data_IF_842980253360
#
_entry.id   IF_842980253360
#
_cell.length_a   1.000
_cell.length_b   1.000
_cell.length_c   1.000
_cell.angle_alpha   90.00
_cell.angle_beta   90.00
_cell.angle_gamma   90.00
#
_symmetry.space_group_name_H-M   'P 1'
#
loop_
_entity.id
_entity.type
_entity.pdbx_description
1 polymer ?
#
# COMPACT_ATOMS: atom_id res chain seq x y z
N UNK A 1 -44.12 25.89 33.66
CA UNK A 1 -43.76 26.79 32.69
C UNK A 1 -42.25 25.84 32.34
N UNK A 2 -41.87 25.81 31.52
CA UNK A 2 -40.45 24.99 30.92
C UNK A 2 -39.56 25.77 31.10
N UNK A 3 -38.80 25.96 32.00
CA UNK A 3 -37.54 26.58 31.94
C UNK A 3 -36.45 26.35 31.18
N UNK A 4 -36.42 26.96 29.79
CA UNK A 4 -35.28 27.20 28.72
C UNK A 4 -33.89 27.45 29.38
N UNK A 5 -33.36 26.65 29.38
CA UNK A 5 -31.48 27.34 29.79
C UNK A 5 -31.35 28.16 28.53
N UNK A 6 -31.06 29.62 28.85
CA UNK A 6 -30.12 30.29 27.88
C UNK A 6 -28.70 29.90 27.98
N UNK A 7 -28.83 28.91 26.24
CA UNK A 7 -27.80 28.28 25.84
C UNK A 7 -26.51 30.29 25.64
N UNK A 8 -25.58 30.70 26.70
CA UNK A 8 -24.51 31.34 26.43
C UNK A 8 -24.11 30.75 24.82
N UNK A 9 -23.19 31.98 24.15
CA UNK A 9 -22.00 31.45 23.05
C UNK A 9 -20.99 31.02 23.48
N UNK A 10 -20.57 31.02 24.95
CA UNK A 10 -19.04 31.06 25.62
C UNK A 10 -19.48 29.89 26.43
N UNK A 11 -19.90 28.53 25.74
CA UNK A 11 -19.82 27.46 27.18
C UNK A 11 -18.17 27.23 27.17
N UNK A 12 -17.56 27.39 28.23
CA UNK A 12 -16.64 27.23 28.87
C UNK A 12 -16.33 25.43 28.46
N UNK A 13 -15.43 25.14 27.88
CA UNK A 13 -14.74 23.70 28.08
C UNK A 13 -14.32 23.54 29.51
N UNK A 14 -15.05 22.37 30.07
CA UNK A 14 -14.20 21.47 31.42
C UNK A 14 -12.99 21.09 30.72
N UNK A 15 -11.83 22.04 30.69
CA UNK A 15 -10.13 21.24 31.01
C UNK A 15 -9.68 20.69 29.96
N UNK A 16 -10.46 20.06 29.59
CA UNK A 16 -9.68 19.15 28.28
C UNK A 16 -10.50 19.13 26.30
N UNK A 17 -10.19 20.17 25.45
CA UNK A 17 -10.70 20.07 24.15
C UNK A 17 -9.78 20.07 23.36
N UNK A 18 -8.90 19.04 22.93
CA UNK A 18 -8.13 18.60 22.30
C UNK A 18 -9.51 18.41 20.99
N UNK A 19 -10.46 19.24 20.35
CA UNK A 19 -11.43 18.98 19.46
C UNK A 19 -10.13 19.36 17.77
N UNK A 20 -9.53 18.42 17.46
CA UNK A 20 -9.06 18.25 16.07
C UNK A 20 -10.43 18.89 15.37
N UNK A 21 -10.61 19.64 15.06
CA UNK A 21 -11.31 19.88 13.65
C UNK A 21 -10.79 19.42 12.40
N UNK A 22 -10.88 18.34 12.00
CA UNK A 22 -10.82 17.75 10.49
C UNK A 22 -11.40 18.70 10.06
N UNK A 23 -10.67 19.80 8.96
CA UNK A 23 -11.32 20.80 8.34
C UNK A 23 -11.35 20.47 6.70
N UNK A 24 -10.58 19.16 6.71
CA UNK A 24 -10.62 18.84 5.18
C UNK A 24 -11.59 17.49 4.85
N UNK A 25 -11.58 16.92 5.80
CA UNK A 25 -12.44 15.68 6.08
C UNK A 25 -11.74 14.26 5.45
N UNK A 26 -10.52 14.34 5.33
CA UNK A 26 -9.57 13.16 4.37
C UNK A 26 -9.49 12.28 6.20
N UNK A 27 -9.49 11.22 5.85
CA UNK A 27 -8.73 10.03 6.88
C UNK A 27 -7.32 9.75 6.82
N UNK A 28 -6.62 9.94 8.19
CA UNK A 28 -5.20 10.18 7.88
C UNK A 28 -4.84 8.78 8.57
N UNK A 29 -4.13 8.11 7.95
CA UNK A 29 -3.14 6.74 7.80
C UNK A 29 -2.19 6.95 8.30
N UNK A 30 -1.09 6.30 9.31
CA UNK A 30 -0.55 5.49 9.35
C UNK A 30 0.14 4.11 9.34
N UNK A 31 1.56 4.48 8.49
CA UNK A 31 2.44 2.98 9.01
C UNK A 31 3.56 3.10 9.43
N UNK A 32 3.42 2.06 10.12
CA UNK A 32 4.96 1.71 11.09
C UNK A 32 5.87 0.93 10.26
N UNK A 33 7.31 0.87 10.27
CA UNK A 33 8.15 0.71 9.95
C UNK A 33 8.13 -0.63 9.59
N UNK A 34 7.28 -1.47 10.40
CA UNK A 34 6.75 -3.06 10.02
C UNK A 34 5.61 -3.68 8.99
N UNK A 35 5.38 -2.00 8.14
CA UNK A 35 4.35 -2.23 7.56
C UNK A 35 2.78 -2.22 8.08
N UNK A 36 2.70 -2.14 9.62
CA UNK A 36 1.48 -2.27 10.39
C UNK A 36 0.75 -0.60 9.54
N UNK A 37 -0.66 -0.43 9.64
CA UNK A 37 -1.80 0.74 9.15
C UNK A 37 -2.23 0.79 10.49
N UNK A 38 -2.32 2.49 10.63
CA UNK A 38 -3.60 2.52 11.76
C UNK A 38 -4.45 3.42 11.07
N UNK A 39 -5.56 3.80 11.25
CA UNK A 39 -6.43 4.72 11.34
C UNK A 39 -6.34 5.67 12.65
N UNK A 40 -5.46 6.91 11.96
CA UNK A 40 -5.57 7.93 13.04
C UNK A 40 -6.58 8.97 13.32
N UNK A 41 -7.46 8.82 12.17
CA UNK A 41 -8.76 9.63 12.21
C UNK A 41 -9.69 10.28 12.94
N UNK A 42 -9.91 10.55 13.65
CA UNK A 42 -11.61 10.48 14.90
C UNK A 42 -12.48 9.27 13.95
N UNK A 43 -12.93 8.92 14.62
CA UNK A 43 -14.13 7.74 14.31
C UNK A 43 -15.29 8.48 13.55
N UNK A 44 -15.87 9.53 14.22
CA UNK A 44 -16.98 10.28 14.10
C UNK A 44 -16.62 10.83 12.39
N UNK A 45 -15.34 11.12 12.40
CA UNK A 45 -15.45 11.52 11.42
C UNK A 45 -14.39 10.63 9.80
N UNK A 46 -14.46 9.40 10.12
CA UNK A 46 -13.76 8.67 9.40
C UNK A 46 -14.96 8.71 7.57
N UNK A 47 -14.09 8.66 6.93
CA UNK A 47 -14.85 8.25 5.32
C UNK A 47 -15.89 9.59 4.92
N UNK A 48 -15.27 11.03 5.42
CA UNK A 48 -15.96 11.99 5.25
C UNK A 48 -15.57 12.46 4.17
N UNK A 49 -14.04 11.95 3.79
CA UNK A 49 -13.76 13.08 2.27
C UNK A 49 -12.99 12.27 1.56
N UNK A 50 -13.01 13.22 0.10
CA UNK A 50 -12.58 12.14 -1.18
C UNK A 50 -10.74 11.31 -1.43
N UNK A 51 -10.24 12.01 0.03
CA UNK A 51 -8.64 11.47 -0.31
C UNK A 51 -8.42 10.91 1.42
N UNK A 52 -6.69 10.41 1.02
CA UNK A 52 -6.76 9.56 2.16
C UNK A 52 -4.90 10.30 2.62
N UNK A 53 -5.23 10.20 4.05
CA UNK A 53 -3.50 10.74 3.98
C UNK A 53 -2.56 9.41 4.06
N UNK A 54 -1.54 9.08 3.41
CA UNK A 54 -0.15 7.82 4.67
C UNK A 54 0.54 8.44 4.71
N UNK A 55 0.78 8.55 6.42
CA UNK A 55 1.87 9.08 7.16
C UNK A 55 2.93 7.63 7.43
N UNK A 56 4.35 8.45 6.75
CA UNK A 56 5.41 7.55 7.89
C UNK A 56 5.37 7.78 9.16
N UNK A 57 5.15 6.53 10.31
CA UNK A 57 5.05 6.68 11.90
C UNK A 57 6.35 7.14 12.78
N UNK A 58 7.60 7.15 12.25
CA UNK A 58 8.54 7.29 12.18
C UNK A 58 9.21 8.51 12.62
N UNK A 59 8.69 9.79 10.96
CA UNK A 59 8.64 10.93 10.72
C UNK A 59 7.13 11.01 9.83
N UNK A 60 6.50 11.98 10.50
CA UNK A 60 4.99 12.48 10.14
C UNK A 60 5.48 13.49 9.21
N UNK A 61 6.31 13.95 8.68
CA UNK A 61 6.53 15.13 7.65
C UNK A 61 7.02 14.24 6.39
N UNK A 62 6.96 12.88 6.28
CA UNK A 62 7.05 12.01 5.11
C UNK A 62 5.27 11.37 4.74
N UNK A 63 4.74 11.65 3.90
CA UNK A 63 3.39 11.38 3.62
C UNK A 63 3.24 11.80 2.30
N UNK A 64 2.16 11.08 1.55
CA UNK A 64 1.51 11.09 0.48
C UNK A 64 -0.08 11.24 0.39
N UNK A 65 -0.83 11.73 -0.47
CA UNK A 65 -2.23 12.08 -0.42
C UNK A 65 -2.52 11.06 -1.91
N UNK A 66 -3.53 10.18 -1.01
CA UNK A 66 -3.96 9.33 -2.76
C UNK A 66 -5.40 9.44 -2.40
N UNK A 67 -6.16 8.87 -3.36
CA UNK A 67 -7.94 8.92 -3.50
C UNK A 67 -8.44 7.46 -2.13
N UNK A 68 -9.34 8.10 -1.40
CA UNK A 68 -10.22 6.85 -0.73
C UNK A 68 -10.46 5.78 -0.78
N UNK A 69 -10.22 5.09 0.00
CA UNK A 69 -10.61 3.80 -0.43
C UNK A 69 -9.44 2.61 -0.11
N UNK A 70 -8.44 2.44 -1.00
CA UNK A 70 -7.33 1.62 -0.66
C UNK A 70 -7.35 1.25 0.46
N UNK A 71 -6.60 2.72 1.26
CA UNK A 71 -5.74 2.54 2.75
C UNK A 71 -7.15 2.21 3.63
N UNK A 72 -8.40 2.56 3.64
CA UNK A 72 -9.36 1.75 4.08
C UNK A 72 -9.69 0.53 4.15
N UNK A 73 -9.88 -0.08 3.10
CA UNK A 73 -9.59 -1.58 2.85
C UNK A 73 -8.48 -2.58 3.67
N UNK A 74 -7.63 -1.77 3.38
CA UNK A 74 -6.18 -2.36 4.22
C UNK A 74 -6.64 -2.43 4.95
N UNK A 75 -7.00 -1.41 6.26
CA UNK A 75 -6.87 -1.10 7.61
C UNK A 75 -8.36 -2.09 7.70
N UNK A 76 -9.22 -2.67 7.07
CA UNK A 76 -9.89 -2.92 7.75
C UNK A 76 -9.87 -4.41 7.66
N UNK A 77 -9.61 -5.00 6.28
CA UNK A 77 -8.88 -6.95 6.00
C UNK A 77 -7.77 -6.86 6.96
N UNK A 78 -6.74 -5.90 7.33
CA UNK A 78 -5.73 -5.83 8.70
C UNK A 78 -6.08 -6.22 10.09
N UNK A 79 -7.35 -5.84 10.21
CA UNK A 79 -7.95 -6.03 11.40
C UNK A 79 -8.63 -7.23 11.22
N UNK A 80 -9.40 -7.91 10.75
CA UNK A 80 -10.38 -9.17 10.52
C UNK A 80 -9.31 -10.20 10.45
N UNK A 81 -7.92 -10.18 9.27
CA UNK A 81 -7.02 -11.00 9.51
C UNK A 81 -6.50 -11.24 10.90
N UNK A 82 -6.18 -10.04 11.56
CA UNK A 82 -5.99 -10.36 13.41
C UNK A 82 -7.23 -11.36 14.47
N UNK A 83 -8.38 -10.59 13.86
CA UNK A 83 -9.42 -11.65 14.72
C UNK A 83 -9.29 -12.83 14.30
N UNK A 84 -9.06 -13.16 13.27
CA UNK A 84 -9.06 -14.58 12.70
C UNK A 84 -7.91 -15.39 13.02
N UNK A 85 -7.19 -15.38 13.80
CA UNK A 85 -5.46 -15.66 14.44
C UNK A 85 -4.65 -15.97 13.48
N UNK A 86 -4.79 -15.70 12.18
CA UNK A 86 -4.31 -15.73 10.98
C UNK A 86 -3.59 -14.68 10.47
N UNK A 87 -2.42 -14.57 11.04
CA UNK A 87 -0.82 -14.12 9.62
C UNK A 87 -0.84 -12.59 10.20
N UNK A 88 0.35 -11.80 9.62
CA UNK A 88 0.28 -10.08 9.94
C UNK A 88 -0.30 -9.65 8.52
N UNK A 89 -0.98 -9.75 8.13
CA UNK A 89 -1.25 -9.65 6.30
C UNK A 89 -2.34 -8.38 6.94
N UNK A 90 -1.61 -7.90 5.95
CA UNK A 90 -2.72 -6.30 5.27
C UNK A 90 -2.50 -6.06 3.76
N UNK A 91 -3.44 -6.39 3.15
CA UNK A 91 -4.41 -6.35 1.79
C UNK A 91 -5.13 -5.25 1.75
N UNK A 92 -5.64 -4.92 -0.04
CA UNK A 92 -6.34 -4.47 -0.31
C UNK A 92 -6.37 -4.07 -1.79
N UNK A 93 -7.39 -3.52 -2.42
CA UNK A 93 -7.64 -3.40 -4.17
C UNK A 93 -8.23 -2.08 -4.11
N UNK A 94 -7.83 -1.41 -5.54
CA UNK A 94 -8.33 -0.54 -6.39
C UNK A 94 -8.21 -0.62 -7.64
N UNK A 95 -9.06 0.06 -8.30
CA UNK A 95 -9.34 0.23 -10.02
C UNK A 95 -8.61 1.30 -10.44
N UNK A 96 -8.00 2.31 -9.34
CA UNK A 96 -7.03 3.37 -9.52
C UNK A 96 -5.64 3.13 -9.06
N UNK A 97 -5.16 3.12 -10.42
CA UNK A 97 -3.54 2.18 -10.43
C UNK A 97 -2.90 3.45 -9.84
N UNK A 98 -3.28 4.48 -9.69
CA UNK A 98 -2.32 5.63 -9.35
C UNK A 98 -2.25 5.70 -7.75
N UNK A 99 -3.47 5.47 -7.18
CA UNK A 99 -3.26 5.24 -6.18
C UNK A 99 -2.74 3.83 -5.44
N UNK A 100 -2.70 2.71 -6.06
CA UNK A 100 -2.22 1.73 -5.92
C UNK A 100 -0.69 1.93 -6.35
N UNK A 101 -0.07 2.28 -7.00
CA UNK A 101 1.27 2.91 -7.32
C UNK A 101 1.84 3.53 -6.20
N UNK A 102 1.36 4.16 -5.58
CA UNK A 102 1.41 5.87 -4.95
C UNK A 102 2.00 4.62 -3.52
N UNK A 103 0.68 4.38 -3.20
CA UNK A 103 0.67 3.63 -1.94
C UNK A 103 1.71 2.14 -1.99
N UNK A 104 1.86 1.43 -2.80
CA UNK A 104 2.89 0.36 -2.95
C UNK A 104 4.24 1.26 -2.93
N UNK A 105 4.68 2.30 -3.51
CA UNK A 105 6.09 2.81 -3.46
C UNK A 105 6.52 3.29 -2.23
N UNK A 106 5.23 4.29 -1.47
CA UNK A 106 5.63 4.86 -0.26
C UNK A 106 5.68 3.70 0.75
N UNK A 107 4.99 2.27 0.73
CA UNK A 107 5.20 1.26 1.71
C UNK A 107 6.99 0.60 1.40
N UNK A 108 7.21 0.67 0.59
CA UNK A 108 8.54 -0.92 0.06
C UNK A 108 9.74 0.40 0.07
N UNK A 109 9.19 2.04 0.23
CA UNK A 109 10.54 2.67 0.56
C UNK A 109 11.09 2.90 2.48
N UNK A 110 9.75 3.15 2.98
CA UNK A 110 9.35 3.64 4.09
C UNK A 110 9.72 2.36 5.36
N UNK A 111 9.29 1.28 5.07
CA UNK A 111 8.98 0.16 6.02
C UNK A 111 10.10 -0.96 5.37
N UNK A 112 10.35 -2.04 6.50
CA UNK A 112 11.38 -2.98 6.76
C UNK A 112 10.88 -4.24 6.48
N UNK A 113 9.78 -4.42 5.27
CA UNK A 113 9.05 -5.46 4.76
C UNK A 113 8.56 -5.63 3.56
N UNK A 114 8.57 -6.85 3.14
CA UNK A 114 8.20 -6.66 1.73
C UNK A 114 6.60 -6.21 1.43
N UNK A 115 6.66 -5.74 0.08
CA UNK A 115 4.85 -5.32 0.06
C UNK A 115 5.11 -6.06 -1.73
N UNK A 116 3.61 -6.37 -1.74
CA UNK A 116 3.55 -6.74 -3.24
C UNK A 116 2.75 -5.65 -3.81
N UNK A 117 2.52 -5.57 -5.15
CA UNK A 117 1.88 -5.17 -6.04
C UNK A 117 0.94 -5.62 -7.18
N UNK A 118 0.31 -6.51 -7.43
CA UNK A 118 -0.41 -7.36 -8.25
C UNK A 118 -1.80 -6.32 -8.91
N UNK A 119 -1.52 -6.69 -10.65
CA UNK A 119 -2.78 -6.21 -11.09
C UNK A 119 -3.41 -6.99 -12.02
N UNK A 120 -4.66 -7.17 -12.21
CA UNK A 120 -5.80 -8.16 -12.46
C UNK A 120 -6.20 -7.38 -13.66
N UNK A 121 -6.59 -8.49 -14.75
CA UNK A 121 -7.32 -7.51 -15.67
C UNK A 121 -8.61 -8.38 -16.17
N UNK A 122 -9.79 -7.93 -15.76
CA UNK A 122 -10.70 -8.47 -16.14
C UNK A 122 -11.15 -7.96 -17.41
N UNK A 123 -11.06 -8.79 -18.48
CA UNK A 123 -11.80 -7.84 -19.77
C UNK A 123 -11.54 -6.78 -19.84
N UNK A 124 -10.12 -5.90 -19.63
CA UNK A 124 -10.11 -4.58 -20.02
C UNK A 124 -10.25 -3.71 -18.74
N UNK A 125 -10.68 -4.23 -17.78
CA UNK A 125 -10.93 -3.74 -16.43
C UNK A 125 -9.41 -4.04 -15.66
N UNK A 126 -9.00 -2.81 -14.99
CA UNK A 126 -7.34 -3.39 -14.45
C UNK A 126 -7.91 -3.09 -12.64
N UNK A 127 -7.83 -3.96 -12.10
CA UNK A 127 -8.27 -3.86 -10.64
C UNK A 127 -6.29 -4.67 -10.09
N UNK A 128 -5.81 -2.85 -9.14
CA UNK A 128 -4.51 -3.37 -8.32
C UNK A 128 -4.76 -4.04 -7.03
N UNK A 129 -4.10 -4.69 -6.60
CA UNK A 129 -4.08 -5.51 -5.68
C UNK A 129 -2.36 -4.84 -4.63
N UNK A 130 -2.31 -4.20 -3.66
CA UNK A 130 -1.54 -3.98 -2.46
C UNK A 130 -1.59 -4.70 -1.21
N UNK A 131 -0.52 -5.41 -1.23
CA UNK A 131 -0.54 -6.64 0.46
C UNK A 131 0.73 -6.18 0.63
N UNK A 132 1.07 -7.02 1.96
CA UNK A 132 2.30 -7.03 2.99
C UNK A 132 1.91 -8.74 3.81
N UNK A 133 2.64 -9.45 3.93
CA UNK A 133 3.19 -10.12 5.25
C UNK A 133 3.45 -9.82 6.32
N UNK A 134 4.02 -8.75 5.94
CA UNK A 134 4.53 -8.08 7.06
C UNK A 134 5.98 -8.84 7.37
N UNK A 135 6.55 -9.33 6.17
CA UNK A 135 7.83 -9.88 6.71
C UNK A 135 8.90 -9.27 5.73
N UNK A 136 10.19 -9.41 6.16
CA UNK A 136 11.53 -9.26 5.71
C UNK A 136 11.94 -9.36 4.77
N UNK A 137 11.76 -10.90 4.20
CA UNK A 137 12.19 -11.86 3.51
C UNK A 137 11.86 -12.75 2.24
N UNK A 138 10.24 -12.03 2.32
CA UNK A 138 9.22 -12.25 0.97
C UNK A 138 7.70 -11.99 1.73
N UNK A 139 7.14 -12.09 0.36
CA UNK A 139 5.79 -11.76 0.00
C UNK A 139 5.09 -12.35 -0.54
N UNK A 140 3.89 -13.46 -0.29
CA UNK A 140 3.49 -14.69 -1.10
C UNK A 140 2.08 -14.58 -0.67
N UNK A 141 1.07 -13.35 -0.67
CA UNK A 141 -0.20 -13.28 -0.16
C UNK A 141 -1.12 -12.42 -1.04
N UNK A 142 -0.59 -12.17 -2.52
CA UNK A 142 -0.68 -11.84 -3.80
C UNK A 142 -2.53 -12.45 -4.11
N UNK A 143 -2.41 -13.80 -4.25
CA UNK A 143 -3.84 -14.90 -4.64
C UNK A 143 -4.71 -14.86 -3.69
N UNK A 144 -4.00 -15.22 -2.39
CA UNK A 144 -4.90 -15.45 -1.31
C UNK A 144 -5.75 -13.64 -0.99
N UNK A 145 -5.05 -12.69 -1.19
CA UNK A 145 -5.64 -11.62 -1.28
C UNK A 145 -6.92 -11.02 -2.51
N UNK A 146 -6.24 -11.46 -4.17
CA UNK A 146 -6.93 -11.67 -4.62
C UNK A 146 -8.77 -12.64 -4.71
N UNK A 147 -8.43 -13.43 -3.80
CA UNK A 147 -9.45 -14.23 -3.39
C UNK A 147 -10.92 -13.63 -2.21
N UNK A 148 -9.71 -13.36 -1.08
CA UNK A 148 -10.32 -12.60 -0.11
C UNK A 148 -11.31 -11.16 -0.68
N UNK A 149 -10.50 -10.27 -1.44
CA UNK A 149 -11.10 -9.24 -2.01
C UNK A 149 -11.76 -9.48 -2.90
N UNK A 150 -12.30 -10.97 -3.58
CA UNK A 150 -12.66 -11.45 -4.77
C UNK A 150 -12.56 -10.44 -6.21
N UNK A 151 -11.43 -10.25 -6.37
CA UNK A 151 -10.78 -9.19 -7.43
C UNK A 151 -11.11 -10.59 -8.18
N UNK A 152 -11.33 -10.29 -9.45
CA UNK A 152 -11.23 -11.06 -10.88
C UNK A 152 -10.51 -10.44 -11.73
N UNK A 153 -10.31 -11.66 -12.98
CA UNK A 153 -9.66 -11.23 -13.97
C UNK A 153 -7.75 -12.28 -13.96
N UNK A 154 -7.50 -12.19 -15.17
CA UNK A 154 -5.74 -12.69 -15.06
C UNK A 154 -4.69 -11.73 -14.88
N UNK A 155 -3.45 -11.83 -13.51
CA UNK A 155 -2.95 -11.28 -13.36
C UNK A 155 -1.55 -11.10 -14.52
N UNK A 156 -1.98 -9.79 -14.94
CA UNK A 156 -1.16 -9.42 -15.77
C UNK A 156 0.00 -8.64 -15.36
N UNK A 157 0.15 -8.41 -13.75
CA UNK A 157 1.60 -7.79 -13.71
C UNK A 157 1.65 -8.03 -11.84
N UNK A 158 2.74 -8.93 -11.71
CA UNK A 158 3.51 -8.92 -10.45
C UNK A 158 4.70 -8.59 -10.07
N UNK A 159 4.48 -7.27 -9.10
CA UNK A 159 5.81 -6.38 -8.41
C UNK A 159 5.68 -7.10 -7.31
N UNK A 160 6.95 -7.59 -6.76
CA UNK A 160 7.53 -7.68 -5.29
C UNK A 160 8.70 -6.58 -5.20
N UNK A 161 8.75 -6.19 -3.53
CA UNK A 161 9.70 -5.16 -3.34
C UNK A 161 10.61 -5.91 -2.45
N UNK A 162 12.19 -6.16 -2.75
CA UNK A 162 12.83 -6.24 -1.84
C UNK A 162 13.33 -5.48 -0.95
N UNK A 163 13.51 -5.77 0.24
CA UNK A 163 15.02 -4.81 1.18
C UNK A 163 16.30 -5.33 0.69
N UNK A 164 17.20 -4.18 1.42
CA UNK A 164 18.80 -4.46 1.00
C UNK A 164 19.42 -6.23 1.38
N UNK A 165 20.31 -6.09 0.34
CA UNK A 165 20.45 -7.11 0.34
C UNK A 165 20.11 -8.43 -0.58
N UNK A 166 18.52 -8.43 -0.79
CA UNK A 166 17.64 -9.14 -1.73
C UNK A 166 18.52 -9.11 -2.87
N UNK A 167 17.68 -10.21 -3.92
CA UNK A 167 17.75 -9.94 -5.06
C UNK A 167 17.70 -9.22 -6.18
N UNK A 168 18.31 -8.95 -7.22
CA UNK A 168 17.77 -8.03 -8.65
C UNK A 168 17.62 -9.16 -9.10
N UNK A 169 16.05 -8.77 -9.35
CA UNK A 169 14.81 -9.62 -10.29
C UNK A 169 14.80 -10.77 -9.09
N UNK A 170 13.70 -11.72 -10.33
CA UNK A 170 13.83 -13.02 -9.20
C UNK A 170 14.63 -13.80 -8.86
N UNK A 171 14.55 -14.65 -7.44
CA UNK A 171 15.13 -15.85 -7.47
C UNK A 171 14.13 -17.12 -6.80
N UNK A 172 14.83 -17.87 -6.98
CA UNK A 172 14.26 -19.71 -6.23
C UNK A 172 12.48 -19.55 -6.86
N UNK A 173 11.76 -19.70 -5.62
CA UNK A 173 10.59 -19.84 -5.88
C UNK A 173 9.69 -18.65 -6.60
N UNK A 174 10.55 -17.26 -7.54
CA UNK A 174 9.93 -16.73 -8.17
C UNK A 174 10.06 -17.06 -9.45
N UNK A 175 11.28 -17.93 -10.00
CA UNK A 175 10.92 -18.61 -11.35
C UNK A 175 10.22 -19.41 -11.41
N UNK A 176 9.40 -20.71 -10.44
CA UNK A 176 8.36 -21.23 -10.40
C UNK A 176 7.15 -20.79 -10.97
N UNK A 177 6.79 -19.61 -9.78
CA UNK A 177 6.18 -18.43 -9.83
C UNK A 177 5.50 -17.36 -10.98
N UNK A 178 6.58 -17.37 -11.72
CA UNK A 178 6.89 -16.52 -13.12
C UNK A 178 5.69 -16.89 -13.81
N UNK A 179 5.32 -16.16 -14.86
CA UNK A 179 4.12 -16.43 -16.16
C UNK A 179 4.83 -16.22 -16.96
N UNK A 180 4.88 -16.51 -18.70
CA UNK A 180 5.25 -15.58 -19.79
C UNK A 180 4.60 -14.46 -20.26
N UNK A 181 3.40 -14.76 -19.75
CA UNK A 181 2.11 -13.79 -20.40
C UNK A 181 1.89 -12.35 -19.34
N UNK A 182 3.01 -12.15 -17.90
CA UNK A 182 3.00 -11.50 -16.81
C UNK A 182 4.18 -10.77 -16.92
N UNK A 183 4.04 -9.80 -16.52
CA UNK A 183 5.23 -8.74 -16.30
C UNK A 183 5.72 -9.17 -14.69
N UNK A 184 6.63 -9.90 -14.67
CA UNK A 184 7.30 -10.34 -13.03
C UNK A 184 8.33 -9.76 -13.03
N UNK A 185 7.96 -8.92 -12.29
CA UNK A 185 8.91 -7.51 -11.71
C UNK A 185 9.78 -7.44 -10.26
N UNK A 186 11.17 -7.53 -9.98
CA UNK A 186 11.18 -6.95 -8.23
C UNK A 186 11.59 -5.25 -8.44
N UNK A 187 10.91 -4.99 -7.43
CA UNK A 187 11.40 -3.31 -6.82
C UNK A 187 12.36 -3.50 -5.56
N UNK A 188 13.72 -2.87 -5.78
CA UNK A 188 14.29 -2.23 -5.02
C UNK A 188 14.62 -1.11 -4.92
N UNK A 189 14.52 -0.42 -4.02
CA UNK A 189 14.56 0.81 -3.42
C UNK A 189 16.10 0.72 -3.46
N UNK A 190 16.98 0.09 -2.62
CA UNK A 190 18.31 0.53 -2.24
C UNK A 190 19.02 -1.30 -2.16
N UNK A 191 19.85 -1.53 -2.90
CA UNK A 191 20.52 -3.11 -2.52
C UNK A 191 22.08 -2.93 -1.59
N UNK A 192 22.58 -1.68 -1.03
CA UNK A 192 23.47 -1.13 -0.13
C UNK A 192 24.95 -1.90 -0.69
N UNK A 193 24.88 -1.60 -2.17
CA UNK A 193 26.06 -2.15 -3.28
C UNK A 193 26.15 -1.27 -3.27
N UNK A 194 27.43 0.11 -3.22
CA UNK A 194 28.11 1.43 -3.98
C UNK A 194 27.57 1.53 -5.34
N UNK A 195 28.06 -0.04 -6.41
CA UNK A 195 27.55 0.22 -7.67
C UNK A 195 26.27 0.34 -8.15
N UNK A 196 25.38 -0.22 -7.04
CA UNK A 196 24.11 -0.46 -7.27
C UNK A 196 23.13 0.97 -7.91
N UNK A 197 22.43 0.63 -9.12
CA UNK A 197 21.28 2.12 -9.12
C UNK A 197 20.19 1.91 -7.65
N UNK A 198 19.62 2.53 -7.18
CA UNK A 198 18.86 2.36 -6.25
C UNK A 198 17.82 2.90 -7.24
N UNK A 199 16.32 2.70 -6.98
CA UNK A 199 15.64 2.95 -7.13
C UNK A 199 14.64 2.24 -8.38
N UNK A 200 15.01 1.06 -8.47
CA UNK A 200 14.98 -0.16 -9.57
C UNK A 200 13.74 -1.15 -9.67
N UNK A 201 13.19 -1.29 -10.98
CA UNK A 201 12.41 -2.10 -10.98
C UNK A 201 13.46 -3.36 -11.89
N UNK A 202 13.62 -4.33 -11.56
CA UNK A 202 14.11 -5.46 -12.30
C UNK A 202 13.16 -6.48 -13.12
N UNK A 203 13.01 -6.90 -14.22
CA UNK A 203 11.71 -7.89 -14.65
C UNK A 203 12.61 -9.30 -14.72
N UNK A 204 12.04 -10.70 -14.76
CA UNK A 204 12.22 -11.04 -14.43
C UNK A 204 11.14 -12.27 -15.10
N UNK A 205 11.47 -13.43 -15.42
CA UNK A 205 10.96 -15.06 -16.32
C UNK A 205 11.48 -16.31 -15.68
N UNK A 206 11.06 -17.17 -15.74
CA UNK A 206 10.93 -18.31 -15.15
C UNK A 206 12.14 -19.46 -15.34
N UNK A 207 12.84 -18.44 -16.45
CA UNK A 207 14.32 -18.74 -16.50
C UNK A 207 16.13 -17.71 -16.70
N UNK A 208 15.28 -16.55 -16.03
CA UNK A 208 16.49 -15.54 -16.15
C UNK A 208 15.91 -14.36 -15.73
N UNK A 209 17.01 -13.90 -14.71
CA UNK A 209 16.39 -12.66 -13.78
C UNK A 209 17.18 -11.33 -14.47
N UNK A 210 17.16 -10.05 -14.23
CA UNK A 210 17.21 -8.79 -15.05
C UNK A 210 17.45 -8.90 -16.53
N UNK A 211 16.15 -9.72 -16.95
CA UNK A 211 15.56 -9.45 -18.64
C UNK A 211 15.23 -8.10 -19.11
N UNK A 212 15.25 -7.27 -18.25
CA UNK A 212 15.10 -5.82 -18.30
C UNK A 212 14.94 -5.17 -16.97
N UNK A 213 15.57 -3.71 -16.92
CA UNK A 213 15.55 -2.79 -15.59
C UNK A 213 15.23 -1.48 -16.00
N UNK A 214 14.27 -0.74 -15.03
CA UNK A 214 14.23 0.87 -15.14
C UNK A 214 14.25 1.15 -13.86
N UNK A 215 14.16 2.65 -14.03
CA UNK A 215 14.68 3.38 -12.75
C UNK A 215 13.28 3.70 -12.43
N UNK A 216 12.93 4.20 -11.42
CA UNK A 216 11.40 4.61 -10.87
C UNK A 216 11.92 5.45 -9.51
N UNK A 217 11.59 7.15 -10.10
CA UNK A 217 12.32 7.75 -9.13
C UNK A 217 11.27 8.34 -8.13
N UNK A 218 9.71 8.05 -9.02
CA UNK A 218 8.34 8.30 -8.28
C UNK A 218 7.49 7.24 -8.22
N UNK A 219 6.09 7.56 -7.93
CA UNK A 219 4.88 6.72 -8.22
C UNK A 219 3.88 7.16 -9.60
N UNK A 220 4.88 7.87 -10.52
CA UNK A 220 4.19 8.07 -12.12
C UNK A 220 5.19 7.23 -12.72
N UNK A 221 6.42 7.36 -12.51
CA UNK A 221 7.51 6.27 -13.04
C UNK A 221 6.70 4.62 -13.00
N UNK A 222 6.86 4.07 -11.77
CA UNK A 222 5.77 2.93 -11.51
C UNK A 222 4.71 2.70 -12.12
N UNK A 223 3.37 4.08 -12.35
CA UNK A 223 2.14 4.17 -12.60
C UNK A 223 2.29 4.06 -14.40
N UNK A 224 3.66 4.79 -15.04
CA UNK A 224 3.90 4.05 -16.44
C UNK A 224 4.52 2.49 -16.91
N UNK A 225 4.71 2.25 -15.81
CA UNK A 225 5.62 1.02 -16.04
C UNK A 225 4.41 0.39 -16.35
N UNK A 226 3.58 -0.21 -14.87
CA UNK A 226 1.96 -0.31 -14.99
C UNK A 226 1.34 -0.67 -15.88
N UNK A 227 1.24 0.83 -16.47
CA UNK A 227 0.34 1.08 -17.60
C UNK A 227 0.72 0.57 -19.56
N UNK A 228 1.80 0.68 -19.46
CA UNK A 228 2.61 -0.07 -20.54
C UNK A 228 2.17 -1.76 -21.22
N UNK A 229 1.79 -1.99 -22.43
CA UNK A 229 0.68 -3.22 -22.55
C UNK A 229 2.65 -3.77 -22.12
#
# INVERSE_FOLDING_TARGET
SEKYYSWSPYTYCKNNPVLRIDLDGKDDYVISRSGRLFNETPIDKRGKGSTDNLYLSSDRSISVTVNQGLLGEMHSMQAKEQKENRVKKSYGSTQDLETAATVFKFAADHTTVEWKLDVYDDNGTRTAVVATDRDPYGVDNGVYAQNKLSVKGEKVIDIHSHLPGGTKGGAGNDFNLAKPQRKNAVYMKDNRVSTDKKDMIYEYTKNASRVNSIRVYDATDLLQYIKRK
#
